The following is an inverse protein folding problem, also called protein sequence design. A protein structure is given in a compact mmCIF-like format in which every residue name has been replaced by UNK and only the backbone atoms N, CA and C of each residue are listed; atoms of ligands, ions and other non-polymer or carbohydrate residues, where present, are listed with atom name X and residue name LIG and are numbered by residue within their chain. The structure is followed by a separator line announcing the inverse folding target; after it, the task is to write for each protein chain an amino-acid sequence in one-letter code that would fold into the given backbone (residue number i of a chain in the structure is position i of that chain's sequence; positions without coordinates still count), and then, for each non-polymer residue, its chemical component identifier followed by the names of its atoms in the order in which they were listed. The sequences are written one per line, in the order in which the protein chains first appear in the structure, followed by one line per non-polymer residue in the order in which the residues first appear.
data_IF_846672283299
#
_entry.id   IF_846672283299
#
_cell.length_a   1.000
_cell.length_b   1.000
_cell.length_c   1.000
_cell.angle_alpha   90.00
_cell.angle_beta   90.00
_cell.angle_gamma   90.00
#
_symmetry.space_group_name_H-M   'P 1'
#
loop_
_entity.id
_entity.type
_entity.pdbx_description
1 polymer ?
#
# COMPACT_ATOMS: atom_id res chain seq x y z
N UNK A 1 2.74 -1.27 -13.03
CA UNK A 1 1.98 -2.56 -11.60
C UNK A 1 1.79 -3.80 -11.49
N UNK A 2 1.30 -4.39 -12.73
CA UNK A 2 1.37 -5.67 -12.55
C UNK A 2 2.54 -6.45 -11.75
N UNK A 3 3.75 -6.30 -12.37
CA UNK A 3 4.95 -6.85 -11.65
C UNK A 3 5.05 -6.88 -10.31
N UNK A 4 4.35 -5.48 -10.14
CA UNK A 4 4.48 -5.33 -8.21
C UNK A 4 3.39 -6.20 -7.57
N UNK A 5 2.30 -7.11 -7.97
CA UNK A 5 1.25 -7.53 -7.54
C UNK A 5 1.76 -9.09 -7.73
N UNK A 6 2.45 -9.13 -8.90
CA UNK A 6 3.18 -10.74 -9.16
C UNK A 6 3.91 -10.79 -7.95
N UNK A 7 5.08 -10.05 -7.85
CA UNK A 7 5.74 -10.19 -6.55
C UNK A 7 5.20 -10.06 -5.29
N UNK A 8 4.12 -9.35 -4.92
CA UNK A 8 3.52 -9.13 -4.31
C UNK A 8 3.04 -10.34 -2.94
N UNK A 9 2.56 -11.24 -4.02
CA UNK A 9 2.18 -12.86 -3.53
C UNK A 9 3.29 -13.29 -2.83
N UNK A 10 4.25 -13.93 -3.31
CA UNK A 10 4.83 -14.51 -2.36
C UNK A 10 5.45 -14.03 -1.25
N UNK A 11 5.82 -12.16 -0.91
CA UNK A 11 5.76 -11.70 0.35
C UNK A 11 4.65 -11.62 0.95
N UNK A 12 3.06 -11.89 0.94
CA UNK A 12 2.07 -12.14 1.56
C UNK A 12 2.31 -13.56 1.95
N UNK A 13 2.60 -14.62 1.08
CA UNK A 13 3.09 -16.26 1.78
C UNK A 13 3.85 -15.96 2.67
N UNK A 14 4.96 -15.11 2.72
CA UNK A 14 6.49 -15.21 3.54
C UNK A 14 6.00 -14.75 4.86
N UNK A 15 5.43 -13.24 4.87
CA UNK A 15 4.70 -12.76 5.87
C UNK A 15 3.98 -13.84 6.63
N UNK A 16 3.03 -14.16 6.14
CA UNK A 16 1.68 -14.62 6.40
C UNK A 16 2.40 -16.36 7.51
N UNK A 17 3.42 -16.76 6.58
CA UNK A 17 3.60 -17.83 7.37
C UNK A 17 4.75 -17.58 8.36
N UNK A 18 6.06 -16.59 8.32
CA UNK A 18 7.13 -16.84 9.10
C UNK A 18 7.44 -15.32 9.55
N UNK A 19 5.81 -14.43 9.32
CA UNK A 19 6.46 -13.17 9.66
C UNK A 19 7.86 -12.62 9.29
N UNK A 20 7.87 -12.81 8.52
CA UNK A 20 9.43 -12.49 7.94
C UNK A 20 9.28 -11.92 6.14
N UNK A 21 9.51 -10.89 5.92
CA UNK A 21 9.56 -10.35 4.78
C UNK A 21 10.76 -10.73 3.87
N UNK A 22 11.07 -11.39 3.05
CA UNK A 22 12.36 -12.10 2.13
C UNK A 22 12.65 -10.83 1.75
N UNK A 23 13.88 -10.49 1.95
CA UNK A 23 14.43 -9.09 1.65
C UNK A 23 14.92 -9.37 -0.15
N UNK A 24 15.32 -10.44 -0.79
CA UNK A 24 15.36 -10.59 -1.77
C UNK A 24 14.07 -10.47 -2.37
N UNK A 25 13.25 -10.83 -2.55
CA UNK A 25 11.72 -10.24 -3.31
C UNK A 25 11.70 -8.65 -3.43
N UNK A 26 11.51 -7.95 -2.13
CA UNK A 26 11.54 -6.78 -1.80
C UNK A 26 12.73 -5.78 -3.02
N UNK A 27 14.06 -6.21 -3.10
CA UNK A 27 14.86 -5.99 -3.94
C UNK A 27 14.24 -5.93 -5.16
N UNK A 28 14.06 -7.33 -5.96
CA UNK A 28 13.60 -6.99 -7.08
C UNK A 28 12.25 -6.55 -7.77
N UNK A 29 11.44 -5.96 -6.58
CA UNK A 29 10.64 -4.53 -6.76
C UNK A 29 11.00 -3.32 -6.72
N UNK A 30 11.93 -3.37 -6.12
CA UNK A 30 12.79 -2.17 -6.23
C UNK A 30 13.52 -1.65 -7.12
N UNK A 31 14.36 -2.46 -7.55
CA UNK A 31 15.09 -2.52 -8.74
C UNK A 31 13.99 -2.28 -10.05
N UNK A 32 13.06 -2.91 -10.21
CA UNK A 32 12.11 -3.04 -11.37
C UNK A 32 11.47 -1.10 -11.06
N UNK A 33 10.91 -1.29 -10.10
CA UNK A 33 10.20 0.12 -9.78
C UNK A 33 11.51 1.24 -10.08
N UNK A 34 12.33 1.24 -9.67
CA UNK A 34 13.82 2.18 -9.76
C UNK A 34 13.82 2.11 -11.38
N UNK A 35 14.07 1.60 -12.00
CA UNK A 35 14.22 1.23 -13.34
C UNK A 35 12.92 2.11 -14.23
N UNK A 36 12.04 1.82 -13.75
CA UNK A 36 10.51 2.18 -14.52
C UNK A 36 10.45 3.84 -13.93
N UNK A 37 10.82 4.29 -12.64
CA UNK A 37 10.88 5.73 -12.43
C UNK A 37 12.58 6.33 -12.81
N UNK A 38 13.11 5.97 -13.38
CA UNK A 38 14.26 6.59 -14.37
C UNK A 38 13.89 6.77 -15.35
N UNK A 39 13.51 6.01 -16.20
CA UNK A 39 13.11 6.18 -17.55
C UNK A 39 11.61 7.31 -17.62
N UNK A 40 10.56 7.12 -16.72
CA UNK A 40 9.44 7.48 -16.81
C UNK A 40 9.06 8.80 -16.06
N UNK A 41 10.16 9.12 -15.24
CA UNK A 41 10.30 10.45 -14.44
C UNK A 41 9.75 10.43 -13.22
N UNK A 42 9.76 11.21 -12.11
CA UNK A 42 9.16 11.37 -10.51
C UNK A 42 8.35 12.52 -10.82
N UNK A 43 6.77 12.10 -10.48
CA UNK A 43 6.30 13.47 -10.60
C UNK A 43 6.33 14.23 -9.56
N UNK A 44 6.56 14.29 -8.03
CA UNK A 44 6.80 15.25 -7.47
C UNK A 44 8.30 14.76 -6.39
N UNK A 45 9.06 15.69 -6.02
CA UNK A 45 10.40 15.40 -5.16
C UNK A 45 9.80 15.43 -3.99
N UNK A 46 8.75 16.78 -3.51
CA UNK A 46 8.32 17.18 -2.36
C UNK A 46 7.06 15.76 -1.58
N UNK A 47 6.46 15.05 -2.26
CA UNK A 47 6.00 13.98 -2.34
C UNK A 47 6.36 13.11 -1.84
N UNK A 48 7.69 13.05 -2.28
CA UNK A 48 8.62 11.60 -1.93
C UNK A 48 9.10 11.63 -0.44
N UNK A 49 9.78 13.16 -0.70
CA UNK A 49 10.02 13.81 1.09
C UNK A 49 9.19 13.11 1.74
N UNK A 50 8.02 13.44 1.98
CA UNK A 50 7.03 13.33 2.53
C UNK A 50 6.63 11.98 3.14
N UNK A 51 6.58 10.66 1.94
CA UNK A 51 6.49 9.36 2.00
C UNK A 51 7.49 9.19 2.48
N UNK A 52 8.67 9.60 2.93
CA UNK A 52 9.76 8.88 2.95
C UNK A 52 9.93 9.53 4.86
N UNK A 53 9.58 10.66 4.98
CA UNK A 53 9.06 11.50 6.23
C UNK A 53 8.14 10.30 7.23
N UNK A 54 7.41 10.41 6.64
CA UNK A 54 5.82 9.66 7.33
C UNK A 54 6.18 8.48 7.37
N UNK A 55 6.83 7.64 6.60
CA UNK A 55 7.49 6.41 6.65
C UNK A 55 8.63 6.14 8.12
N UNK A 56 9.32 6.93 7.88
CA UNK A 56 10.70 6.96 8.84
C UNK A 56 9.90 7.47 10.23
N UNK A 57 8.89 8.48 10.56
CA UNK A 57 7.86 8.40 11.79
C UNK A 57 7.43 7.28 12.08
N UNK A 58 6.76 6.50 10.94
CA UNK A 58 6.23 5.25 11.72
C UNK A 58 7.52 4.34 11.90
N UNK A 59 8.46 4.20 11.57
CA UNK A 59 9.06 3.01 11.94
C UNK A 59 10.04 3.65 13.17
N UNK A 60 9.91 4.91 13.62
CA UNK A 60 10.48 5.08 15.17
C UNK A 60 9.44 5.26 16.15
N UNK A 61 8.67 5.80 15.95
CA UNK A 61 7.07 6.02 16.57
C UNK A 61 6.47 5.22 16.93
N UNK A 62 6.06 3.95 16.13
CA UNK A 62 5.29 2.72 15.95
C UNK A 62 6.03 1.62 15.94
N UNK A 63 7.34 1.48 16.05
CA UNK A 63 7.98 0.39 16.03
C UNK A 63 7.98 -0.36 14.62
N UNK A 64 7.26 0.46 13.58
CA UNK A 64 7.07 -0.69 12.38
C UNK A 64 8.41 -1.36 12.02
N UNK A 65 8.42 -2.61 11.53
CA UNK A 65 9.60 -3.18 10.76
C UNK A 65 10.60 -2.64 9.64
N UNK A 66 11.86 -2.58 9.68
CA UNK A 66 12.38 -2.23 8.39
C UNK A 66 11.47 -2.62 7.12
N UNK A 67 11.47 -4.28 7.22
CA UNK A 67 10.97 -4.13 5.85
C UNK A 67 9.92 -3.83 5.44
N UNK A 68 8.39 -3.95 6.05
CA UNK A 68 7.69 -3.13 5.87
C UNK A 68 7.78 -1.53 5.52
N UNK A 69 8.65 -0.86 5.88
CA UNK A 69 8.72 0.33 5.66
C UNK A 69 9.44 0.53 4.80
N UNK A 70 10.27 0.07 3.94
CA UNK A 70 11.27 -0.18 2.61
C UNK A 70 9.74 -1.02 1.79
N UNK A 71 8.63 -1.41 2.51
CA UNK A 71 7.35 -2.28 1.00
C UNK A 71 6.74 -1.13 1.06
N UNK A 72 6.55 0.07 1.76
CA UNK A 72 5.46 1.29 1.72
C UNK A 72 5.92 2.09 1.13
N UNK A 73 7.76 2.13 0.88
CA UNK A 73 8.33 3.21 -0.06
C UNK A 73 8.18 3.34 -1.08
N UNK A 74 8.64 1.27 -1.09
CA UNK A 74 8.91 0.96 -2.80
C UNK A 74 7.27 1.04 -3.43
N UNK A 75 6.15 0.58 -2.73
CA UNK A 75 5.07 1.02 -3.00
C UNK A 75 4.69 2.13 -3.91
N UNK A 76 4.91 3.76 -2.45
CA UNK A 76 4.44 5.28 -2.77
C UNK A 76 5.29 5.15 -3.98
N UNK A 77 6.55 5.29 -3.95
CA UNK A 77 7.53 5.22 -5.91
C UNK A 77 6.97 4.37 -6.96
N UNK A 78 6.44 3.32 -6.61
CA UNK A 78 5.76 2.78 -7.14
C UNK A 78 4.46 3.56 -8.48
N UNK A 79 3.64 4.04 -7.22
CA UNK A 79 2.68 4.49 -7.49
C UNK A 79 2.76 6.48 -7.97
N UNK A 80 3.70 6.57 -7.71
CA UNK A 80 4.48 7.79 -8.05
C UNK A 80 3.29 9.15 -7.82
N UNK A 81 3.15 9.22 -6.58
CA UNK A 81 1.98 10.17 -5.66
C UNK A 81 2.26 11.53 -6.20
N UNK A 82 1.09 12.17 -6.44
CA UNK A 82 1.34 13.98 -6.98
C UNK A 82 1.24 14.73 -6.00
N UNK A 83 -0.03 14.41 -4.23
CA UNK A 83 -0.34 15.00 -3.75
C UNK A 83 0.30 14.56 -2.41
N UNK A 84 -0.14 15.59 -1.19
CA UNK A 84 -0.14 15.34 -0.01
C UNK A 84 -1.98 14.54 0.28
N UNK A 85 -2.93 15.08 -0.27
CA UNK A 85 -3.93 14.06 -0.56
C UNK A 85 -4.18 12.62 -0.39
N UNK A 86 -3.12 12.54 -1.73
CA UNK A 86 -3.08 10.74 -2.20
C UNK A 86 -2.50 10.38 -1.47
N UNK A 87 -1.23 10.77 -0.33
CA UNK A 87 -0.73 10.23 0.46
C UNK A 87 -1.19 9.82 1.33
N UNK A 88 -2.08 10.50 2.13
CA UNK A 88 -3.06 10.71 2.71
C UNK A 88 -4.44 9.29 2.61
N UNK A 89 -4.57 9.39 1.15
CA UNK A 89 -5.59 8.38 0.77
C UNK A 89 -5.11 6.95 1.10
N UNK A 90 -3.60 7.09 0.76
CA UNK A 90 -3.17 5.86 0.73
C UNK A 90 -3.03 4.93 1.92
N UNK A 91 -2.47 6.26 2.96
CA UNK A 91 -2.21 5.70 4.76
C UNK A 91 -3.78 5.35 4.90
N UNK A 92 -4.84 5.61 4.91
CA UNK A 92 -6.17 5.87 5.24
C UNK A 92 -6.68 3.97 4.62
N UNK A 93 -6.38 3.89 3.23
CA UNK A 93 -6.64 2.48 2.94
C UNK A 93 -5.90 1.68 3.78
N UNK A 94 -4.95 1.69 3.80
CA UNK A 94 -3.74 0.82 4.67
C UNK A 94 -4.39 0.56 6.21
N UNK A 95 -4.71 1.91 6.72
CA UNK A 95 -5.23 1.43 8.01
C UNK A 95 -6.70 0.92 8.13
N UNK A 96 -7.53 1.10 7.17
CA UNK A 96 -8.72 -0.11 7.37
C UNK A 96 -8.23 -1.08 6.41
N UNK A 97 -7.42 -1.40 5.43
CA UNK A 97 -7.34 -2.88 5.34
C UNK A 97 -6.84 -3.35 6.43
N UNK A 98 -6.09 -2.41 7.50
CA UNK A 98 -5.74 -3.40 8.42
C UNK A 98 -6.81 -3.75 9.48
N UNK A 99 -7.90 -2.66 9.72
CA UNK A 99 -9.29 -3.02 10.72
C UNK A 99 -9.58 -4.11 9.95
N UNK A 100 -10.32 -4.24 8.66
CA UNK A 100 -10.95 -5.30 8.05
C UNK A 100 -9.75 -6.50 8.30
N UNK A 101 -8.74 -6.82 8.49
CA UNK A 101 -8.26 -8.17 9.06
C UNK A 101 -8.20 -8.03 10.39
N UNK A 102 -7.83 -7.72 11.30
CA UNK A 102 -8.45 -7.52 12.74
C UNK A 102 -9.91 -8.12 12.50
N UNK A 103 -10.75 -7.71 12.09
CA UNK A 103 -12.36 -7.93 12.11
C UNK A 103 -12.13 -9.27 11.88
N UNK A 104 -11.50 -9.89 10.44
CA UNK A 104 -11.35 -11.27 9.78
C UNK A 104 -10.97 -12.24 10.87
N UNK A 105 -9.22 -11.68 11.66
CA UNK A 105 -9.02 -13.09 11.92
C UNK A 105 -9.80 -13.08 13.75
N UNK A 106 -10.48 -11.72 13.92
CA UNK A 106 -11.20 -12.06 15.35
C UNK A 106 -12.45 -12.48 15.44
N UNK A 107 -13.31 -12.79 13.76
CA UNK A 107 -14.32 -13.54 13.72
C UNK A 107 -14.10 -14.78 13.32
N UNK A 108 -12.68 -15.41 12.84
CA UNK A 108 -11.97 -16.57 12.70
C UNK A 108 -11.66 -17.50 13.84
N UNK A 109 -10.47 -16.80 14.49
CA UNK A 109 -10.84 -17.20 16.12
C UNK A 109 -10.97 -16.80 17.51
N UNK A 110 -12.15 -16.14 17.17
CA UNK A 110 -12.86 -15.72 18.66
C UNK A 110 -11.84 -14.73 20.03
N UNK A 111 -10.69 -14.74 19.08
CA UNK A 111 -9.69 -14.04 20.11
C UNK A 111 -8.88 -13.07 19.44
N UNK A 112 -8.74 -12.01 20.00
CA UNK A 112 -8.32 -10.50 19.72
C UNK A 112 -6.29 -10.74 19.07
N UNK A 113 -6.09 -10.85 17.98
CA UNK A 113 -4.55 -11.22 17.51
C UNK A 113 -3.73 -9.95 18.18
N UNK A 114 -2.80 -10.73 18.95
CA UNK A 114 -1.62 -9.85 19.77
C UNK A 114 -0.28 -9.06 18.51
N UNK A 115 -0.30 -9.61 17.41
CA UNK A 115 -0.28 -9.45 15.87
C UNK A 115 -0.43 -9.35 14.78
N UNK A 116 -0.27 -8.25 13.69
CA UNK A 116 -0.78 -8.41 12.49
C UNK A 116 0.22 -8.41 11.49
N UNK A 117 0.06 -9.66 10.67
CA UNK A 117 1.22 -9.37 9.31
C UNK A 117 1.18 -8.08 8.43
N UNK A 118 1.79 -6.89 8.59
CA UNK A 118 1.38 -5.77 8.24
C UNK A 118 1.44 -5.70 6.48
N UNK A 119 2.36 -6.73 5.76
CA UNK A 119 2.36 -6.59 3.96
C UNK A 119 0.94 -6.95 3.75
N UNK A 120 -0.21 -7.32 4.62
CA UNK A 120 -1.18 -7.85 3.99
C UNK A 120 -1.88 -6.46 4.06
N UNK A 121 -2.06 -5.72 5.18
CA UNK A 121 -2.80 -4.16 5.32
C UNK A 121 -2.03 -3.09 4.46
N UNK A 122 -0.70 -3.37 3.78
CA UNK A 122 0.02 -2.80 2.73
C UNK A 122 -0.59 -2.91 1.25
N UNK A 123 -0.39 -4.03 1.24
CA UNK A 123 -0.95 -4.38 0.08
C UNK A 123 -2.59 -4.67 -0.86
N UNK A 124 -3.31 -4.98 0.51
CA UNK A 124 -4.68 -4.50 0.31
C UNK A 124 -4.90 -3.17 0.19
N UNK A 125 -4.83 -2.25 1.28
CA UNK A 125 -4.59 -0.95 1.25
C UNK A 125 -4.24 -0.52 0.02
N UNK A 126 -3.11 -0.93 -0.96
CA UNK A 126 -2.92 -0.35 -1.98
C UNK A 126 -3.76 -0.79 -3.49
N UNK A 127 -4.44 -2.08 -3.03
CA UNK A 127 -5.42 -2.15 -4.09
C UNK A 127 -6.63 -1.43 -3.86
N UNK A 128 -7.04 -0.94 -2.84
CA UNK A 128 -8.10 -0.06 -2.18
C UNK A 128 -7.65 0.87 -2.85
N UNK A 129 -6.25 1.57 -2.40
CA UNK A 129 -6.14 3.35 -3.08
C UNK A 129 -6.12 3.22 -4.45
N UNK A 130 -6.25 2.03 -5.37
CA UNK A 130 -5.95 2.49 -6.70
C UNK A 130 -7.32 2.06 -7.42
N UNK A 131 -8.56 1.40 -6.99
CA UNK A 131 -9.83 1.18 -6.67
C UNK A 131 -10.30 2.40 -6.23
N UNK A 132 -10.34 3.40 -4.97
CA UNK A 132 -10.79 5.09 -4.78
C UNK A 132 -9.89 6.20 -5.60
N UNK A 133 -8.53 5.83 -5.99
CA UNK A 133 -8.55 6.48 -6.92
C UNK A 133 -8.66 6.08 -8.40
N UNK A 134 -9.49 5.85 -8.95
CA UNK A 134 -10.05 5.28 -10.52
C UNK A 134 -11.22 5.13 -10.59
N UNK A 135 -12.40 5.12 -9.12
CA UNK A 135 -13.58 5.72 -9.16
C UNK A 135 -13.88 6.88 -9.81
N UNK A 136 -15.22 6.48 -10.49
CA UNK A 136 -15.60 7.58 -11.16
C UNK A 136 -16.08 8.59 -10.31
N UNK A 137 -16.67 9.76 -10.14
CA UNK A 137 -17.09 11.40 -9.04
C UNK A 137 -18.45 10.27 -8.77
N UNK A 138 -19.04 10.70 -7.82
CA UNK A 138 -20.19 10.62 -7.81
C UNK A 138 -21.31 11.24 -8.88
N UNK A 139 -21.09 12.75 -9.14
CA UNK A 139 -21.08 13.21 -10.40
C UNK A 139 -21.23 12.63 -12.00
N UNK A 140 -20.08 11.82 -11.68
CA UNK A 140 -20.03 11.13 -13.02
C UNK A 140 -21.03 9.66 -13.05
N UNK A 141 -21.47 9.10 -11.92
CA UNK A 141 -22.36 8.32 -11.37
C UNK A 141 -23.23 8.88 -11.35
N UNK A 142 -24.53 9.92 -11.15
CA UNK A 142 -25.39 10.81 -11.16
C UNK A 142 -25.67 11.08 -12.37
N UNK A 143 -24.81 11.64 -13.54
CA UNK A 143 -24.72 11.89 -14.98
C UNK A 143 -25.17 10.50 -15.59
N UNK A 144 -24.63 9.16 -15.22
CA UNK A 144 -24.65 8.32 -16.09
C UNK A 144 -25.65 7.39 -15.67
N UNK A 145 -26.80 7.78 -14.27
CA UNK A 145 -27.70 7.55 -13.98
C UNK A 145 -29.15 8.58 -14.42
N UNK A 146 -28.50 9.49 -14.80
CA UNK A 146 -29.81 10.56 -15.63
C UNK A 146 -29.61 9.90 -16.98
N UNK A 147 -28.41 9.78 -17.55
CA UNK A 147 -28.32 9.36 -19.18
C UNK A 147 -28.51 8.60 -19.35
N UNK A 148 -29.31 6.89 -18.73
CA UNK A 148 -29.45 5.83 -18.76
C UNK A 148 -31.19 5.35 -18.74
N UNK A 149 -31.86 6.62 -18.81
CA UNK A 149 -33.16 6.66 -19.20
C UNK A 149 -33.86 7.19 -20.31
#
# INVERSE_FOLDING_TARGET
MAAVFLFAVPILLADWQYRRIPNIYLAFILYWVAAMRIISGIASMQSLMLCVASTLFAVVILKMGIGDAKLILTISLALNLTSSADIALLFLCMYLAAVLQIIVIWGARQSIPRSIPLAFAIIVGTMLYLAAARAPSLQQYADALVNSW
#
